data_IF_686006750602
#
_entry.id   IF_686006750602
#
_cell.length_a   1.000
_cell.length_b   1.000
_cell.length_c   1.000
_cell.angle_alpha   90.00
_cell.angle_beta   90.00
_cell.angle_gamma   90.00
#
_symmetry.space_group_name_H-M   'P 1'
#
loop_
_entity.id
_entity.type
_entity.pdbx_description
1 polymer ?
#
# COMPACT_ATOMS: atom_id res chain seq x y z
N UNK A 1 -8.99 -28.25 26.60
CA UNK A 1 -9.17 -27.77 25.44
C UNK A 1 -9.27 -26.90 25.41
N UNK A 2 -8.70 -25.75 25.71
CA UNK A 2 -9.39 -24.31 25.06
C UNK A 2 -7.97 -23.52 24.90
N UNK A 3 -7.87 -23.07 23.57
CA UNK A 3 -6.33 -22.38 22.85
C UNK A 3 -6.94 -22.13 21.11
N UNK A 4 -8.21 -21.75 20.83
CA UNK A 4 -8.29 -21.72 20.01
C UNK A 4 -9.40 -20.08 19.29
N UNK A 5 -10.06 -19.63 20.98
CA UNK A 5 -10.79 -18.23 20.93
C UNK A 5 -9.99 -16.81 20.79
N UNK A 6 -8.71 -17.21 21.36
CA UNK A 6 -8.15 -15.73 21.66
C UNK A 6 -7.39 -14.84 20.19
N UNK A 7 -7.03 -16.03 19.19
CA UNK A 7 -6.31 -15.37 18.14
C UNK A 7 -7.59 -15.03 17.49
N UNK A 8 -8.56 -15.48 17.01
CA UNK A 8 -9.46 -14.75 16.28
C UNK A 8 -9.93 -13.37 16.47
N UNK A 9 -10.05 -13.01 17.81
CA UNK A 9 -10.15 -11.56 18.74
C UNK A 9 -9.00 -10.59 18.34
N UNK A 10 -7.85 -11.11 18.26
CA UNK A 10 -6.34 -10.48 18.18
C UNK A 10 -6.48 -10.11 16.53
N UNK A 11 -6.82 -10.99 15.83
CA UNK A 11 -6.94 -10.77 14.32
C UNK A 11 -7.65 -9.80 13.84
N UNK A 12 -8.87 -9.75 14.34
CA UNK A 12 -9.88 -8.95 14.19
C UNK A 12 -9.93 -7.62 14.65
N UNK A 13 -9.53 -7.46 15.74
CA UNK A 13 -8.93 -5.97 16.65
C UNK A 13 -7.49 -5.89 16.02
N UNK A 14 -7.11 -5.61 15.19
CA UNK A 14 -6.13 -4.88 14.82
C UNK A 14 -6.02 -5.04 12.92
N UNK A 15 -7.45 -5.96 12.42
CA UNK A 15 -8.14 -5.02 10.97
C UNK A 15 -8.50 -3.86 10.92
N UNK A 16 -9.23 -3.79 12.09
CA UNK A 16 -10.18 -2.21 12.17
C UNK A 16 -9.21 -1.07 13.09
N UNK A 17 -7.97 -1.48 13.18
CA UNK A 17 -6.80 -0.98 13.60
C UNK A 17 -5.92 0.14 12.54
N UNK A 18 -5.23 -0.99 12.11
CA UNK A 18 -3.86 -0.55 10.87
C UNK A 18 -4.71 -0.47 9.41
N UNK A 19 -5.60 -1.24 9.30
CA UNK A 19 -6.23 -1.07 7.68
C UNK A 19 -6.75 -1.97 6.51
N UNK A 20 -7.42 -1.41 5.63
CA UNK A 20 -7.75 -2.14 4.55
C UNK A 20 -8.77 -3.56 4.89
N UNK A 21 -9.92 -3.54 4.45
CA UNK A 21 -10.87 -4.49 4.47
C UNK A 21 -10.59 -5.19 3.18
N UNK A 22 -9.70 -6.34 3.11
CA UNK A 22 -8.96 -7.29 2.47
C UNK A 22 -9.38 -7.24 0.86
N UNK A 23 -9.90 -8.59 0.38
CA UNK A 23 -10.39 -8.40 -0.90
C UNK A 23 -11.97 -8.20 -1.18
N UNK A 24 -12.46 -8.15 -0.13
CA UNK A 24 -14.17 -7.22 -0.42
C UNK A 24 -14.05 -5.86 -0.38
N UNK A 25 -13.38 -4.89 -0.61
CA UNK A 25 -13.18 -3.58 -1.66
C UNK A 25 -13.19 -4.26 -3.03
N UNK A 26 -13.19 -5.29 -3.87
CA UNK A 26 -12.91 -5.48 -5.11
C UNK A 26 -14.63 -5.83 -5.42
N UNK A 27 -15.64 -5.67 -4.48
CA UNK A 27 -16.86 -6.24 -4.74
C UNK A 27 -17.83 -5.02 -4.42
N UNK A 28 -17.15 -4.79 -6.28
CA UNK A 28 -17.67 -3.47 -7.01
C UNK A 28 -18.32 -4.03 -8.24
N UNK A 29 -18.80 -3.51 -8.71
CA UNK A 29 -18.74 -3.73 -10.99
C UNK A 29 -17.59 -3.39 -11.37
N UNK A 30 -17.07 -4.35 -12.06
CA UNK A 30 -15.83 -3.71 -12.91
C UNK A 30 -16.06 -2.61 -14.08
N UNK A 31 -15.92 -1.23 -14.24
CA UNK A 31 -15.68 -0.45 -15.08
C UNK A 31 -14.78 -0.37 -16.30
N UNK A 32 -14.67 0.43 -16.83
CA UNK A 32 -13.47 0.84 -18.09
C UNK A 32 -12.62 1.91 -17.35
N UNK A 33 -11.16 1.37 -17.65
CA UNK A 33 -10.32 2.26 -17.63
C UNK A 33 -9.49 2.49 -18.62
N UNK A 34 -8.66 3.68 -19.00
CA UNK A 34 -8.04 4.48 -20.23
C UNK A 34 -6.66 4.16 -19.73
N UNK A 35 -5.74 3.89 -20.58
CA UNK A 35 -4.19 3.63 -20.82
C UNK A 35 -3.47 4.74 -19.87
N UNK A 36 -3.90 5.68 -19.68
CA UNK A 36 -3.05 6.50 -18.42
C UNK A 36 -3.62 6.10 -17.09
N UNK A 37 -4.85 5.59 -16.65
CA UNK A 37 -5.49 5.26 -15.58
C UNK A 37 -5.04 3.58 -14.88
N UNK A 38 -4.87 2.71 -16.00
CA UNK A 38 -3.93 1.43 -16.34
C UNK A 38 -1.97 2.05 -15.47
N UNK A 39 -1.86 2.36 -16.36
CA UNK A 39 -0.50 3.09 -15.70
C UNK A 39 -0.02 3.53 -14.50
N UNK A 40 -1.27 4.46 -13.90
CA UNK A 40 -1.48 5.01 -12.75
C UNK A 40 -1.69 3.41 -12.04
N UNK A 41 -2.51 2.72 -12.13
CA UNK A 41 -3.07 1.40 -11.22
C UNK A 41 -1.50 0.38 -10.94
N UNK A 42 -0.33 0.23 -11.95
CA UNK A 42 0.97 -0.21 -12.24
C UNK A 42 1.66 1.00 -10.91
N UNK A 43 1.50 2.26 -11.39
CA UNK A 43 2.07 2.60 -10.23
C UNK A 43 1.78 2.63 -9.17
N UNK A 44 0.64 2.76 -8.70
CA UNK A 44 0.00 2.00 -7.41
C UNK A 44 1.06 1.05 -6.58
N UNK A 45 0.80 -0.33 -7.54
CA UNK A 45 1.16 -1.35 -7.14
C UNK A 45 2.68 -1.58 -6.58
N UNK A 46 3.47 -0.29 -7.49
CA UNK A 46 4.89 -0.04 -7.30
C UNK A 46 4.82 0.53 -5.65
N UNK A 47 4.10 1.63 -5.37
CA UNK A 47 4.32 1.97 -4.23
C UNK A 47 4.03 1.39 -3.25
N UNK A 48 3.17 0.43 -3.14
CA UNK A 48 2.42 -0.48 -2.27
C UNK A 48 3.40 -1.26 -1.42
N UNK A 49 4.35 -2.11 -2.83
CA UNK A 49 5.66 -3.11 -2.63
C UNK A 49 6.50 -2.18 -2.12
N UNK A 50 6.95 -0.85 -2.25
CA UNK A 50 7.73 -0.13 -1.92
C UNK A 50 7.72 -0.37 -0.51
N UNK A 51 6.46 0.35 0.27
CA UNK A 51 5.93 0.62 1.60
C UNK A 51 5.94 -0.38 2.57
N UNK A 52 5.30 -1.84 2.08
CA UNK A 52 5.94 -3.01 2.36
C UNK A 52 7.27 -3.55 2.83
N UNK A 53 8.12 -3.47 1.50
CA UNK A 53 9.68 -3.84 1.88
C UNK A 53 10.28 -2.94 2.46
N UNK A 54 9.93 -1.79 2.64
CA UNK A 54 10.46 -0.87 4.17
C UNK A 54 10.16 -1.08 4.87
N UNK A 55 8.73 -1.59 5.38
CA UNK A 55 8.29 -2.10 6.35
C UNK A 55 8.99 -3.13 7.00
N UNK A 56 9.29 -4.28 6.41
CA UNK A 56 10.02 -5.07 6.56
C UNK A 56 11.26 -5.32 6.75
N UNK A 57 12.16 -4.44 5.97
CA UNK A 57 13.35 -3.88 6.38
C UNK A 57 13.49 -3.33 8.18
N UNK A 58 12.85 -2.45 8.17
CA UNK A 58 13.14 -1.68 9.16
C UNK A 58 12.35 -2.38 10.18
N UNK A 59 11.38 -3.26 10.23
CA UNK A 59 10.79 -4.17 11.35
C UNK A 59 12.00 -5.25 11.80
N UNK A 60 12.88 -5.44 10.75
CA UNK A 60 13.68 -6.40 10.90
C UNK A 60 14.72 -5.82 11.85
N UNK A 61 15.29 -4.58 11.81
CA UNK A 61 16.72 -3.79 11.66
C UNK A 61 16.21 -2.91 13.09
N UNK A 62 15.02 -2.51 13.31
CA UNK A 62 14.71 -1.73 14.92
C UNK A 62 13.36 -2.30 15.80
N UNK A 63 13.71 -2.49 17.12
CA UNK A 63 12.83 -3.07 18.21
C UNK A 63 12.76 -1.97 18.98
N UNK A 64 11.53 -1.60 19.12
CA UNK A 64 10.30 -1.85 18.99
C UNK A 64 9.96 -1.05 17.55
N UNK A 65 9.18 -1.84 16.56
CA UNK A 65 8.47 -1.08 15.39
C UNK A 65 7.26 -1.79 14.55
N UNK A 66 6.46 -0.73 14.02
CA UNK A 66 5.25 -1.17 13.87
C UNK A 66 5.30 -2.35 12.63
N UNK A 67 5.50 -3.20 12.88
CA UNK A 67 5.73 -4.67 12.40
C UNK A 67 4.42 -5.11 11.59
N UNK A 68 3.43 -4.98 12.62
CA UNK A 68 1.91 -5.01 12.09
C UNK A 68 1.00 -4.39 10.73
N UNK A 69 1.91 -3.22 10.21
CA UNK A 69 2.01 -2.75 8.76
C UNK A 69 2.19 -3.50 7.88
N UNK A 70 3.09 -4.57 7.84
CA UNK A 70 3.14 -5.10 6.66
C UNK A 70 2.28 -6.21 6.15
N UNK A 71 0.67 -6.96 6.88
CA UNK A 71 0.22 -7.30 6.80
C UNK A 71 -0.93 -6.31 5.89
N UNK A 72 -0.90 -5.41 6.45
CA UNK A 72 -1.76 -4.36 5.79
C UNK A 72 -1.30 -3.70 5.11
N UNK A 73 -0.16 -3.78 4.32
CA UNK A 73 0.63 -3.21 3.10
C UNK A 73 0.45 -4.77 1.57
N UNK A 74 0.03 -5.87 2.40
CA UNK A 74 0.30 -7.49 1.86
C UNK A 74 -1.03 -7.45 1.28
N UNK A 75 -2.58 -7.22 1.97
CA UNK A 75 -3.84 -6.96 1.70
C UNK A 75 -3.59 -5.57 0.47
N UNK A 76 -3.23 -4.42 0.41
CA UNK A 76 -3.36 -3.51 -0.14
C UNK A 76 -2.81 -4.05 -1.61
N UNK A 77 -2.12 -4.59 -1.82
CA UNK A 77 -0.79 -4.90 -2.50
C UNK A 77 -1.70 -6.07 -3.27
N UNK A 78 -2.38 -7.29 -2.80
CA UNK A 78 -3.05 -8.31 -3.41
C UNK A 78 -4.51 -7.87 -4.13
N UNK A 79 -5.32 -6.58 -3.61
CA UNK A 79 -6.50 -5.97 -4.42
C UNK A 79 -5.75 -5.39 -5.41
N UNK A 80 -4.48 -4.68 -5.34
CA UNK A 80 -4.43 -3.78 -6.64
C UNK A 80 -3.64 -4.82 -7.97
N UNK A 81 -3.11 -6.26 -7.54
CA UNK A 81 -2.86 -6.94 -8.50
C UNK A 81 -4.37 -7.50 -8.76
N UNK A 82 -5.01 -7.90 -8.39
CA UNK A 82 -6.44 -8.35 -9.07
C UNK A 82 -6.71 -6.94 -9.61
N UNK A 83 -6.69 -6.15 -9.43
CA UNK A 83 -7.33 -5.39 -10.31
C UNK A 83 -6.28 -5.17 -11.72
N UNK A 84 -5.53 -5.44 -11.36
CA UNK A 84 -4.33 -5.43 -12.27
C UNK A 84 -4.65 -6.41 -13.80
N UNK A 85 -4.77 -7.23 -12.53
CA UNK A 85 -5.23 -8.70 -13.73
C UNK A 85 -6.50 -8.65 -14.41
N UNK A 86 -7.78 -8.11 -13.63
CA UNK A 86 -8.89 -7.63 -14.46
C UNK A 86 -8.96 -6.46 -15.21
N UNK A 87 -8.07 -5.84 -15.29
CA UNK A 87 -8.10 -4.95 -16.41
C UNK A 87 -6.68 -4.75 -17.34
N UNK A 88 -6.36 -6.04 -17.38
CA UNK A 88 -5.22 -6.46 -18.45
C UNK A 88 -4.11 -5.41 -18.12
N UNK A 89 -3.52 -4.88 -17.22
CA UNK A 89 -2.42 -4.16 -16.54
C UNK A 89 -0.87 -4.87 -16.25
N UNK A 90 -2.03 -6.58 -16.65
CA UNK A 90 -0.39 -7.29 -16.43
C UNK A 90 0.35 -7.92 -17.46
N UNK A 91 0.52 -7.34 -18.45
CA UNK A 91 1.16 -7.72 -19.27
C UNK A 91 0.98 -6.64 -20.81
N UNK A 92 2.26 -6.23 -21.56
CA UNK A 92 2.08 -5.47 -22.35
C UNK A 92 1.34 -5.64 -23.93
N UNK A 93 0.39 -5.82 -23.90
CA UNK A 93 -0.57 -6.31 -25.41
C UNK A 93 -1.25 -4.67 -26.04
N UNK A 94 -0.31 -4.79 -27.51
CA UNK A 94 -0.66 -3.71 -28.56
C UNK A 94 -1.38 -2.52 -28.63
N UNK A 95 -1.26 -1.98 -27.52
CA UNK A 95 -1.17 -0.03 -27.28
C UNK A 95 0.04 0.34 -27.05
N UNK A 96 0.41 1.43 -27.75
CA UNK A 96 1.57 2.23 -27.22
C UNK A 96 1.39 2.38 -25.50
N UNK A 97 1.78 2.10 -24.76
CA UNK A 97 1.43 1.48 -22.99
C UNK A 97 2.31 2.71 -22.69
N UNK A 98 1.79 3.59 -21.75
CA UNK A 98 3.17 4.59 -21.23
C UNK A 98 4.23 3.98 -20.67
N UNK A 99 5.09 4.87 -20.74
CA UNK A 99 6.51 3.71 -19.81
C UNK A 99 6.14 3.03 -18.47
N UNK A 100 6.28 1.88 -18.61
CA UNK A 100 6.31 1.32 -17.48
C UNK A 100 7.61 1.64 -16.14
N UNK A 101 7.24 1.34 -15.06
CA UNK A 101 8.45 1.54 -14.31
C UNK A 101 8.96 0.72 -14.19
N UNK A 102 10.56 0.74 -14.18
CA UNK A 102 10.88 -0.89 -14.33
C UNK A 102 11.69 -0.84 -13.04
N UNK A 103 12.05 -2.40 -12.96
CA UNK A 103 12.26 -3.24 -11.48
C UNK A 103 13.90 -2.36 -10.95
N UNK A 104 14.64 -1.78 -11.60
CA UNK A 104 15.39 -0.92 -11.78
C UNK A 104 15.26 0.04 -10.92
N UNK A 105 14.02 1.38 -11.20
CA UNK A 105 13.59 2.66 -10.66
C UNK A 105 13.47 1.83 -9.18
N UNK A 106 12.44 0.71 -9.61
CA UNK A 106 11.63 0.45 -7.94
C UNK A 106 13.08 0.20 -7.14
N UNK A 107 14.06 -0.34 -7.52
CA UNK A 107 15.12 -1.06 -6.70
C UNK A 107 15.35 0.05 -5.77
N UNK A 108 16.26 1.42 -6.69
CA UNK A 108 16.51 2.30 -6.39
C UNK A 108 15.79 3.24 -5.52
N UNK A 109 14.41 3.52 -5.59
CA UNK A 109 13.77 4.21 -4.87
C UNK A 109 13.78 3.70 -3.24
N UNK A 110 13.42 2.37 -3.76
CA UNK A 110 13.99 1.30 -2.13
C UNK A 110 15.04 1.67 -1.33
N UNK A 111 16.24 1.46 -2.41
CA UNK A 111 17.01 1.47 -1.44
C UNK A 111 17.91 2.98 -0.93
N UNK A 112 17.14 3.83 -1.81
CA UNK A 112 17.11 5.50 -1.48
C UNK A 112 16.48 5.71 -0.29
N UNK A 113 15.37 5.32 0.24
CA UNK A 113 14.29 5.68 1.44
C UNK A 113 14.94 4.62 2.27
N UNK A 114 15.19 3.31 1.81
CA UNK A 114 15.73 2.08 2.96
C UNK A 114 17.11 3.23 3.53
N UNK A 115 18.07 3.53 2.84
CA UNK A 115 19.06 4.24 3.67
C UNK A 115 18.96 5.55 4.27
N UNK A 116 17.93 6.75 4.10
CA UNK A 116 17.07 7.82 4.64
C UNK A 116 16.89 6.76 6.25
N UNK A 117 16.37 5.62 6.55
CA UNK A 117 15.61 5.11 7.42
C UNK A 117 17.01 4.39 8.23
N UNK A 118 17.71 3.87 7.69
CA UNK A 118 19.04 3.60 8.05
C UNK A 118 19.61 4.31 9.30
N UNK A 119 19.52 5.68 9.52
CA UNK A 119 20.09 6.37 9.89
C UNK A 119 19.65 6.28 11.65
N UNK A 120 18.62 6.32 11.97
CA UNK A 120 17.92 5.65 13.28
C UNK A 120 16.29 5.18 13.30
N UNK A 121 16.05 4.45 14.00
CA UNK A 121 14.64 4.28 14.19
C UNK A 121 13.72 5.76 14.22
N UNK A 122 13.88 6.37 14.51
CA UNK A 122 13.02 7.54 14.13
C UNK A 122 13.36 7.96 12.75
N UNK A 123 14.70 8.15 12.17
CA UNK A 123 14.46 8.09 10.88
C UNK A 123 13.96 7.14 10.10
N UNK A 124 13.37 6.07 10.25
CA UNK A 124 12.93 4.99 9.49
C UNK A 124 11.39 4.79 9.60
N UNK A 125 10.80 5.65 10.58
CA UNK A 125 9.46 5.85 11.43
C UNK A 125 8.89 7.01 10.04
N UNK A 126 10.02 8.23 9.85
CA UNK A 126 9.28 9.16 9.13
C UNK A 126 9.44 8.93 7.63
N UNK A 127 10.42 7.89 7.49
CA UNK A 127 10.29 7.38 5.96
C UNK A 127 9.21 6.52 5.67
N UNK A 128 8.56 5.98 6.29
CA UNK A 128 7.55 4.83 6.40
C UNK A 128 5.98 6.14 6.58
N UNK A 129 6.11 7.21 7.53
CA UNK A 129 5.11 8.17 7.20
C UNK A 129 4.71 9.32 6.11
N UNK A 130 6.34 9.14 5.58
CA UNK A 130 6.60 10.17 4.31
C UNK A 130 5.77 9.15 2.88
N UNK A 131 6.19 8.20 2.80
CA UNK A 131 5.28 7.14 2.01
C UNK A 131 4.16 7.15 2.07
N UNK A 132 3.66 6.80 3.29
CA UNK A 132 1.93 6.75 3.75
C UNK A 132 1.30 8.21 2.92
N UNK A 133 1.75 9.22 3.25
CA UNK A 133 0.99 10.34 3.16
C UNK A 133 1.28 10.82 1.17
N UNK A 134 2.28 10.18 0.91
CA UNK A 134 2.54 10.24 -0.41
C UNK A 134 1.48 9.48 -1.75
N UNK A 135 1.51 8.27 -0.61
CA UNK A 135 -0.11 7.76 -1.36
C UNK A 135 -0.79 8.14 -1.37
N UNK A 136 -1.26 8.92 -0.41
CA UNK A 136 -2.46 9.75 -0.62
C UNK A 136 -2.13 11.12 -1.52
N UNK A 137 -1.64 11.94 -1.70
CA UNK A 137 -1.16 12.56 -2.58
C UNK A 137 -1.08 12.37 -3.90
N UNK A 138 -0.81 10.79 -3.97
CA UNK A 138 -0.78 10.60 -5.91
C UNK A 138 -2.46 9.89 -6.06
N UNK A 139 -3.06 9.12 -5.42
CA UNK A 139 -3.98 9.01 -5.56
C UNK A 139 -5.01 10.27 -5.31
N UNK A 140 -4.98 10.93 -4.82
CA UNK A 140 -6.34 12.10 -4.73
C UNK A 140 -6.28 12.81 -5.77
N UNK A 141 -5.80 13.34 -7.10
CA UNK A 141 -5.99 13.98 -7.81
C UNK A 141 -6.77 13.27 -8.86
N UNK A 142 -6.45 11.88 -8.95
CA UNK A 142 -6.90 11.10 -9.59
C UNK A 142 -8.52 10.53 -10.27
N UNK A 143 -8.76 10.47 -8.69
CA UNK A 143 -10.25 10.22 -8.38
C UNK A 143 -11.42 10.67 -9.00
N UNK A 144 -11.41 12.40 -9.49
CA UNK A 144 -12.70 12.71 -10.22
C UNK A 144 -12.68 12.02 -11.51
N UNK A 145 -11.32 11.31 -12.00
CA UNK A 145 -11.57 10.86 -13.25
C UNK A 145 -11.87 9.75 -13.68
N UNK A 146 -11.90 8.66 -12.27
CA UNK A 146 -12.17 7.17 -12.64
C UNK A 146 -13.75 6.76 -12.45
N UNK A 147 -13.96 6.29 -13.63
CA UNK A 147 -15.15 5.94 -14.14
C UNK A 147 -15.67 4.54 -13.42
N UNK A 148 -14.07 3.70 -13.38
CA UNK A 148 -14.16 2.25 -12.95
C UNK A 148 -14.95 2.46 -11.39
N UNK A 149 -16.08 2.17 -11.23
CA UNK A 149 -16.20 1.70 -9.40
C UNK A 149 -15.21 1.00 -8.73
N UNK A 150 -15.03 -0.22 -9.01
CA UNK A 150 -14.01 -1.00 -8.64
C UNK A 150 -12.73 -0.31 -8.72
N UNK A 151 -12.19 0.33 -9.17
CA UNK A 151 -10.92 1.09 -9.00
C UNK A 151 -10.86 2.09 -8.28
N UNK A 152 -11.99 3.11 -8.13
CA UNK A 152 -12.42 4.22 -7.74
C UNK A 152 -12.66 3.71 -6.02
N UNK A 153 -13.29 2.69 -5.74
CA UNK A 153 -13.28 2.34 -4.34
C UNK A 153 -12.45 1.59 -3.96
N UNK A 154 -11.45 0.85 -4.50
CA UNK A 154 -9.61 0.53 -4.07
C UNK A 154 -8.96 1.61 -3.57
N UNK A 155 -9.31 2.92 -4.63
CA UNK A 155 -8.18 3.55 -4.16
C UNK A 155 -8.60 4.96 -2.89
N UNK A 156 -9.89 4.88 -3.17
CA UNK A 156 -10.52 5.93 -2.05
C UNK A 156 -10.64 4.82 -0.83
N UNK A 157 -10.20 3.20 -0.84
CA UNK A 157 -9.93 2.72 0.65
C UNK A 157 -8.27 3.01 1.00
N UNK A 158 -7.59 2.62 -0.23
CA UNK A 158 -6.14 2.49 -0.04
C UNK A 158 -6.06 4.72 1.03
N UNK A 159 -6.54 5.55 0.13
CA UNK A 159 -6.35 6.75 0.87
C UNK A 159 -6.59 6.78 2.70
N UNK A 160 -7.88 6.31 3.18
CA UNK A 160 -8.23 6.25 4.36
C UNK A 160 -7.25 5.06 4.74
N UNK A 161 -6.75 3.82 4.14
CA UNK A 161 -6.02 3.19 5.05
C UNK A 161 -4.94 3.96 5.21
N UNK A 162 -4.04 4.31 4.06
CA UNK A 162 -2.89 5.13 4.25
C UNK A 162 -3.00 6.20 5.72
N UNK A 163 -4.20 6.99 5.57
CA UNK A 163 -4.41 8.00 6.29
C UNK A 163 -4.16 7.30 8.22
N UNK A 164 -5.21 6.10 8.05
CA UNK A 164 -5.02 5.21 9.18
C UNK A 164 -3.53 4.82 10.08
N UNK A 165 -2.63 4.17 9.31
CA UNK A 165 -1.10 3.95 9.15
C UNK A 165 -0.76 4.67 9.56
N UNK A 166 -0.67 6.41 8.71
CA UNK A 166 -0.05 7.31 9.08
C UNK A 166 0.19 7.85 11.04
N UNK A 167 -1.46 7.27 11.36
CA UNK A 167 -1.36 7.90 12.62
C UNK A 167 -1.02 6.80 13.43
N UNK A 168 -0.88 5.64 13.10
CA UNK A 168 -0.16 4.23 13.74
C UNK A 168 1.46 4.64 13.88
N UNK A 169 1.90 5.22 12.51
CA UNK A 169 3.45 5.36 12.76
C UNK A 169 3.63 6.75 13.41
N UNK A 170 2.68 7.95 13.81
CA UNK A 170 3.02 9.11 14.46
C UNK A 170 2.66 8.77 15.61
N UNK A 171 1.77 8.07 16.53
CA UNK A 171 1.91 7.53 17.65
C UNK A 171 3.12 6.51 17.89
N UNK A 172 3.33 5.42 17.03
CA UNK A 172 4.94 5.05 17.32
C UNK A 172 6.19 5.88 17.39
N UNK A 173 6.27 7.01 16.71
CA UNK A 173 7.21 8.22 16.56
C UNK A 173 7.27 8.83 17.76
N UNK A 174 5.65 9.16 18.54
CA UNK A 174 5.87 9.96 19.98
C UNK A 174 6.03 8.81 21.25
N UNK A 175 6.14 7.53 21.42
CA UNK A 175 6.93 6.28 21.72
C UNK A 175 8.30 6.49 21.75
N UNK A 176 8.81 7.06 22.84
CA UNK A 176 10.14 7.37 23.24
C UNK A 176 10.55 6.03 23.84
#
# INVERSE_FOLDING_TARGET
MVRQANTNVLEAAWRDRAGFCGVEVLDQPAGSIDLAQRAHLRAVAVRIKIAHDLLVAFADEYAPFPGELVAAQTRELVAVRILLQRYGAGDPGTGVEPRLVTEAETRHDFERLRARGRASRSAALRVVAETLREMVEFLEPVLPGLTAPDVRNVYLQLCVTSLRQLRVVQAWSARR
#
